data_IF_453136521775
#
_entry.id   IF_453136521775
#
_cell.length_a   1.000
_cell.length_b   1.000
_cell.length_c   1.000
_cell.angle_alpha   90.00
_cell.angle_beta   90.00
_cell.angle_gamma   90.00
#
_symmetry.space_group_name_H-M   'P 1'
#
loop_
_entity.id
_entity.type
_entity.pdbx_description
1 polymer ?
#
# COMPACT_ATOMS: atom_id res chain seq x y z
N UNK A 1 0.56 -5.47 20.20
CA UNK A 1 -0.24 -4.72 19.27
C UNK A 1 0.72 -4.34 17.91
N UNK A 2 0.80 -5.30 16.86
CA UNK A 2 1.18 -4.26 16.16
C UNK A 2 0.69 -3.78 14.89
N UNK A 3 0.63 -2.73 14.60
CA UNK A 3 0.64 -2.31 13.08
C UNK A 3 0.78 -2.59 12.38
N UNK A 4 0.15 -3.28 11.26
CA UNK A 4 1.11 -4.15 10.06
C UNK A 4 0.44 -3.43 8.96
N UNK A 5 1.04 -3.96 7.49
CA UNK A 5 0.87 -3.51 6.36
C UNK A 5 -0.39 -4.98 5.86
N UNK A 6 -1.75 -4.39 4.86
CA UNK A 6 -2.68 -5.60 4.82
C UNK A 6 -1.76 -7.17 4.57
N UNK A 7 -1.23 -6.82 3.27
CA UNK A 7 -0.26 -7.26 2.83
C UNK A 7 0.29 -8.11 3.72
N UNK A 8 1.24 -7.91 4.57
CA UNK A 8 2.22 -8.39 5.22
C UNK A 8 1.62 -9.24 6.58
N UNK A 9 0.42 -8.75 6.79
CA UNK A 9 -0.37 -9.48 8.07
C UNK A 9 -0.83 -10.61 7.32
N UNK A 10 -1.11 -10.76 6.05
CA UNK A 10 -2.01 -11.95 5.12
C UNK A 10 -0.63 -12.71 5.01
N UNK A 11 0.29 -12.38 4.91
CA UNK A 11 1.58 -12.99 4.23
C UNK A 11 2.22 -13.82 5.25
N UNK A 12 2.25 -12.90 6.34
CA UNK A 12 2.86 -13.70 7.94
C UNK A 12 1.92 -15.01 8.38
N UNK A 13 0.21 -14.77 8.27
CA UNK A 13 -0.50 -16.01 8.39
C UNK A 13 -0.41 -17.46 7.14
N UNK A 14 0.37 -16.92 6.31
CA UNK A 14 0.77 -17.95 5.23
C UNK A 14 2.11 -18.37 5.72
N UNK A 15 2.98 -17.91 5.93
CA UNK A 15 4.33 -18.08 6.24
C UNK A 15 4.91 -18.01 7.22
N UNK A 16 4.29 -18.15 8.73
CA UNK A 16 5.18 -18.08 9.79
C UNK A 16 4.41 -18.72 11.09
N UNK A 17 3.67 -19.58 10.36
CA UNK A 17 2.89 -20.27 11.29
C UNK A 17 1.40 -20.00 11.67
N UNK A 18 1.21 -19.49 10.36
CA UNK A 18 -0.68 -19.92 10.84
C UNK A 18 -1.37 -18.99 11.88
N UNK A 19 -2.86 -19.24 11.49
CA UNK A 19 -3.60 -18.53 12.52
C UNK A 19 -3.44 -19.19 14.16
N UNK A 20 -2.53 -20.28 14.70
CA UNK A 20 -2.41 -20.40 15.44
C UNK A 20 -1.23 -19.15 16.23
N UNK A 21 -0.50 -18.70 15.31
CA UNK A 21 0.47 -17.70 15.75
C UNK A 21 -0.59 -16.22 15.85
N UNK A 22 -1.02 -15.63 14.83
CA UNK A 22 -1.07 -14.71 14.48
C UNK A 22 -3.13 -14.48 14.69
N UNK A 23 -3.29 -13.57 15.09
CA UNK A 23 -4.89 -13.00 15.03
C UNK A 23 -4.70 -11.92 13.84
N UNK A 24 -5.27 -11.45 13.22
CA UNK A 24 -5.59 -10.61 12.03
C UNK A 24 -7.05 -9.72 12.49
N UNK A 25 -6.63 -8.79 12.78
CA UNK A 25 -8.23 -7.89 13.68
C UNK A 25 -8.44 -6.79 12.42
N UNK A 26 -9.12 -7.05 12.20
CA UNK A 26 -9.64 -5.92 11.00
C UNK A 26 -10.44 -4.87 11.52
N UNK A 27 -10.17 -3.40 11.53
CA UNK A 27 -11.00 -2.30 12.52
C UNK A 27 -12.15 -2.09 11.71
N UNK A 28 -13.28 -1.32 11.94
CA UNK A 28 -14.32 -1.39 10.88
C UNK A 28 -13.98 0.32 9.97
N UNK A 29 -12.93 0.95 10.55
CA UNK A 29 -12.24 1.85 9.63
C UNK A 29 -10.73 1.96 9.54
N UNK A 30 -10.28 2.04 7.94
CA UNK A 30 -9.24 2.00 7.73
C UNK A 30 -8.76 3.38 6.58
N UNK A 31 -7.42 3.01 6.10
CA UNK A 31 -7.01 4.01 5.08
C UNK A 31 -6.93 3.36 4.04
N UNK A 32 -6.98 4.06 3.16
CA UNK A 32 -6.92 3.85 1.33
C UNK A 32 -5.29 3.94 1.38
N UNK A 33 -4.56 2.84 1.16
CA UNK A 33 -2.86 3.00 1.18
C UNK A 33 -2.69 2.70 -0.25
N UNK A 34 -2.00 3.96 -0.79
CA UNK A 34 -1.91 3.65 -2.21
C UNK A 34 -0.31 3.49 -2.96
N UNK A 35 0.56 2.82 -2.96
CA UNK A 35 1.93 2.49 -3.16
C UNK A 35 2.07 3.40 -4.36
N UNK A 36 3.13 4.47 -4.48
CA UNK A 36 3.21 4.52 -5.95
C UNK A 36 4.36 4.19 -6.39
N UNK A 37 4.50 4.23 -7.73
CA UNK A 37 5.74 4.30 -8.41
C UNK A 37 5.78 4.78 -9.10
N UNK A 38 7.29 5.14 -9.87
CA UNK A 38 8.20 6.39 -10.73
C UNK A 38 9.07 5.66 -11.46
N UNK A 39 9.42 6.27 -12.92
CA UNK A 39 10.47 6.07 -13.43
C UNK A 39 11.54 7.44 -12.52
N UNK A 40 12.53 6.73 -12.45
CA UNK A 40 13.36 8.56 -12.41
C UNK A 40 14.25 8.56 -13.37
N UNK A 41 13.82 9.50 -14.00
CA UNK A 41 14.38 9.73 -15.60
C UNK A 41 15.76 10.22 -15.96
N UNK A 42 16.04 11.32 -14.78
CA UNK A 42 17.57 11.36 -14.87
C UNK A 42 18.56 10.47 -14.86
N UNK A 43 18.21 9.21 -13.73
CA UNK A 43 18.67 7.77 -13.57
C UNK A 43 18.58 6.91 -14.80
N UNK A 44 17.09 6.54 -15.58
CA UNK A 44 17.09 6.20 -16.77
C UNK A 44 17.90 6.54 -18.23
N UNK A 45 17.70 7.52 -18.17
CA UNK A 45 18.36 8.12 -19.36
C UNK A 45 20.01 7.95 -19.33
N UNK A 46 20.39 8.31 -18.79
CA UNK A 46 21.90 8.18 -18.28
C UNK A 46 22.76 6.74 -18.35
N UNK A 47 21.90 5.86 -17.77
CA UNK A 47 21.69 4.79 -18.22
C UNK A 47 21.41 3.88 -19.73
N UNK A 48 20.85 5.03 -20.43
CA UNK A 48 19.98 4.03 -21.61
C UNK A 48 18.76 3.55 -21.28
N UNK A 49 18.24 3.53 -20.37
CA UNK A 49 17.34 2.41 -19.83
C UNK A 49 15.42 2.72 -19.57
N UNK A 50 15.63 3.85 -20.31
CA UNK A 50 14.09 4.55 -20.37
C UNK A 50 13.08 3.99 -20.78
N UNK A 51 13.17 3.25 -21.90
CA UNK A 51 12.33 2.28 -22.23
C UNK A 51 11.86 1.15 -21.32
N UNK A 52 12.64 0.50 -21.35
CA UNK A 52 12.62 -0.85 -20.38
C UNK A 52 12.29 -0.51 -18.84
N UNK A 53 12.62 0.52 -18.46
CA UNK A 53 12.04 1.00 -16.95
C UNK A 53 10.72 1.52 -17.05
N UNK A 54 10.30 2.36 -18.17
CA UNK A 54 8.66 2.48 -18.42
C UNK A 54 7.78 1.31 -18.63
N UNK A 55 8.30 0.00 -19.67
CA UNK A 55 7.74 -0.77 -20.08
C UNK A 55 7.60 -2.02 -18.63
N UNK A 56 8.57 -1.44 -17.59
CA UNK A 56 8.48 -2.28 -16.28
C UNK A 56 7.14 -2.01 -15.26
N UNK A 57 7.26 -0.74 -15.68
CA UNK A 57 6.04 -0.02 -14.25
C UNK A 57 4.85 -0.31 -15.33
N UNK A 58 4.77 -0.17 -16.42
CA UNK A 58 3.31 -0.76 -17.39
C UNK A 58 2.92 -1.86 -16.96
N UNK A 59 4.09 -3.09 -17.37
CA UNK A 59 3.63 -4.38 -16.92
C UNK A 59 2.98 -4.53 -15.29
N UNK A 60 3.33 -3.84 -14.44
CA UNK A 60 2.83 -3.64 -12.86
C UNK A 60 1.34 -3.72 -13.34
N UNK A 61 0.86 -2.93 -14.21
CA UNK A 61 -0.70 -2.50 -14.59
C UNK A 61 -1.14 -3.80 -15.96
N UNK A 62 -0.45 -4.19 -16.04
CA UNK A 62 -0.69 -5.27 -16.91
C UNK A 62 -1.71 -6.37 -16.10
N UNK A 63 -2.33 -7.40 -17.03
CA UNK A 63 -3.20 -8.15 -16.43
C UNK A 63 -2.31 -9.45 -15.43
N UNK A 64 -0.85 -9.54 -15.88
CA UNK A 64 -0.04 -10.52 -14.96
C UNK A 64 0.21 -9.76 -13.71
N UNK A 65 0.53 -8.76 -13.77
CA UNK A 65 1.12 -7.64 -12.91
C UNK A 65 0.16 -8.00 -11.89
N UNK A 66 -1.00 -7.55 -11.82
CA UNK A 66 -2.45 -7.33 -11.23
C UNK A 66 -2.76 -8.67 -10.88
N UNK A 67 -2.41 -9.67 -11.55
CA UNK A 67 -2.66 -11.27 -10.73
C UNK A 67 -1.78 -11.55 -9.61
N UNK A 68 -0.34 -10.95 -9.78
CA UNK A 68 0.87 -11.20 -9.34
C UNK A 68 0.97 -10.57 -7.56
N UNK A 69 0.28 -9.36 -7.87
CA UNK A 69 -0.29 -8.51 -6.83
C UNK A 69 -1.24 -8.71 -6.08
N UNK A 70 -1.74 -9.37 -6.40
CA UNK A 70 -3.15 -10.23 -5.62
C UNK A 70 -3.31 -11.59 -5.24
N UNK A 71 -2.25 -12.07 -5.61
CA UNK A 71 -1.59 -13.30 -4.87
C UNK A 71 -0.59 -13.37 -3.94
N UNK A 72 -0.06 -12.12 -3.99
CA UNK A 72 1.03 -11.70 -3.00
C UNK A 72 0.15 -10.54 -1.88
N UNK A 73 -1.08 -10.47 -1.49
CA UNK A 73 -1.89 -9.84 -1.02
C UNK A 73 -1.96 -8.32 -1.00
N UNK A 74 -1.28 -8.18 -2.14
CA UNK A 74 -2.27 -6.83 -2.56
C UNK A 74 -3.33 -6.39 -3.29
N UNK A 75 -4.36 -5.17 -2.59
CA UNK A 75 -5.54 -5.31 -3.67
C UNK A 75 -5.43 -4.82 -5.36
N UNK A 76 -5.45 -5.24 -6.09
CA UNK A 76 -5.40 -5.08 -7.77
C UNK A 76 -6.41 -3.96 -7.72
N UNK A 77 -5.75 -2.99 -8.63
CA UNK A 77 -6.87 -2.12 -9.72
C UNK A 77 -7.01 -2.45 -11.19
N UNK A 78 -7.33 -3.36 -11.58
CA UNK A 78 -7.78 -3.86 -12.57
C UNK A 78 -9.02 -4.52 -12.00
N UNK A 79 -10.36 -4.15 -12.85
CA UNK A 79 -11.25 -4.58 -11.86
C UNK A 79 -12.02 -6.05 -11.90
N UNK A 80 -11.39 -7.01 -13.08
CA UNK A 80 -11.31 -8.76 -13.53
C UNK A 80 -11.00 -9.21 -12.41
N UNK A 81 -9.55 -9.02 -12.19
CA UNK A 81 -8.64 -9.39 -11.28
C UNK A 81 -9.46 -9.05 -9.64
N UNK A 82 -9.37 -8.15 -9.65
CA UNK A 82 -10.25 -7.46 -8.31
C UNK A 82 -11.53 -8.47 -7.58
N UNK A 83 -12.24 -8.57 -9.03
CA UNK A 83 -13.34 -9.23 -8.54
C UNK A 83 -13.14 -11.03 -8.45
N UNK A 84 -12.33 -11.55 -9.00
CA UNK A 84 -11.46 -12.68 -9.04
C UNK A 84 -11.07 -13.42 -7.73
N UNK A 85 -10.42 -12.49 -6.84
CA UNK A 85 -10.10 -11.96 -5.74
C UNK A 85 -10.27 -11.35 -4.56
N UNK A 86 -11.93 -11.51 -4.63
CA UNK A 86 -12.95 -10.49 -3.86
C UNK A 86 -12.94 -11.38 -2.20
N UNK A 87 -12.83 -12.22 -2.48
CA UNK A 87 -12.74 -13.03 -1.21
C UNK A 87 -11.79 -12.93 -0.51
N UNK A 88 -10.17 -12.78 -0.89
CA UNK A 88 -9.37 -12.59 -0.06
C UNK A 88 -9.46 -11.58 0.97
N UNK A 89 -10.00 -10.50 0.43
CA UNK A 89 -9.87 -9.20 1.24
C UNK A 89 -11.34 -9.03 1.92
N UNK A 90 -11.11 -8.06 3.17
CA UNK A 90 -12.25 -7.49 4.13
C UNK A 90 -12.79 -6.93 2.80
N UNK A 91 -14.28 -6.39 3.14
CA UNK A 91 -14.66 -5.54 2.89
C UNK A 91 -14.75 -4.51 4.11
N UNK A 92 -14.09 -3.21 3.73
CA UNK A 92 -13.51 -2.01 4.55
C UNK A 92 -14.45 -0.76 4.29
N UNK A 93 -14.83 0.27 5.16
CA UNK A 93 -14.69 1.43 4.75
C UNK A 93 -13.54 2.31 4.90
N UNK A 94 -13.15 2.99 3.37
CA UNK A 94 -11.60 3.06 3.81
C UNK A 94 -12.06 5.27 3.63
N UNK A 95 -10.76 5.96 4.38
CA UNK A 95 -10.76 7.22 3.98
C UNK A 95 -9.56 7.19 3.50
N UNK A 96 -9.43 8.69 2.98
CA UNK A 96 -8.17 8.66 1.65
C UNK A 96 -7.72 10.08 1.96
N UNK A 97 -6.61 9.64 1.61
CA UNK A 97 -5.69 11.22 1.71
C UNK A 97 -6.26 12.37 1.19
N UNK A 98 -6.55 12.28 -0.12
CA UNK A 98 -7.26 13.61 -0.37
C UNK A 98 -8.63 14.09 0.17
N UNK A 99 -9.59 13.17 0.23
CA UNK A 99 -10.34 13.20 0.87
C UNK A 99 -10.81 13.40 2.43
N UNK A 100 -10.32 12.95 2.75
CA UNK A 100 -9.97 13.50 4.17
C UNK A 100 -9.09 14.12 5.17
N UNK A 101 -8.04 14.07 4.57
CA UNK A 101 -6.73 15.32 5.17
C UNK A 101 -6.18 16.13 3.70
N UNK A 102 -6.58 16.49 2.79
CA UNK A 102 -6.50 17.46 1.38
C UNK A 102 -4.98 17.07 1.00
N UNK A 103 -4.87 15.62 0.85
CA UNK A 103 -3.45 15.76 -0.09
C UNK A 103 -2.06 15.28 1.30
N UNK A 104 -1.58 14.85 0.16
CA UNK A 104 -0.43 14.50 1.15
C UNK A 104 0.77 16.11 1.20
N UNK A 105 0.56 16.70 0.48
CA UNK A 105 0.97 18.32 0.67
C UNK A 105 0.82 18.79 2.09
N UNK A 106 -0.68 18.64 2.33
CA UNK A 106 -1.04 19.03 3.74
C UNK A 106 -1.02 17.98 4.85
N UNK A 107 -1.06 16.71 4.65
CA UNK A 107 -0.91 15.81 5.67
C UNK A 107 0.51 15.83 6.43
N UNK A 108 1.51 15.97 5.40
CA UNK A 108 2.93 15.17 5.53
C UNK A 108 3.39 16.84 6.84
N UNK A 109 3.48 18.10 6.15
CA UNK A 109 3.81 18.68 7.13
C UNK A 109 3.00 18.71 8.52
N UNK A 110 1.90 19.05 8.89
CA UNK A 110 0.51 18.83 9.67
C UNK A 110 1.08 17.73 10.47
N UNK A 111 1.41 16.86 10.47
CA UNK A 111 1.25 15.14 11.12
C UNK A 111 2.76 14.74 11.26
N UNK A 112 3.76 14.89 10.54
CA UNK A 112 5.16 14.32 10.04
C UNK A 112 6.46 14.73 10.31
N UNK A 113 6.35 16.30 9.45
CA UNK A 113 7.33 16.72 9.47
C UNK A 113 8.11 17.21 10.99
N UNK A 114 9.10 17.68 11.41
CA UNK A 114 9.58 18.11 12.59
C UNK A 114 8.90 19.23 13.11
N UNK A 115 8.71 19.18 14.41
CA UNK A 115 7.52 19.45 15.41
C UNK A 115 6.26 19.65 15.21
N UNK A 116 5.79 18.43 13.95
CA UNK A 116 4.18 17.94 13.94
C UNK A 116 4.22 17.41 14.92
N UNK A 117 2.54 17.16 14.43
CA UNK A 117 1.70 16.11 15.49
C UNK A 117 1.96 15.16 15.85
N UNK A 118 2.65 14.26 15.17
CA UNK A 118 3.52 13.01 15.67
C UNK A 118 4.30 13.40 16.74
N UNK A 119 5.12 14.17 16.71
CA UNK A 119 6.28 14.86 17.80
C UNK A 119 5.44 15.15 18.99
N UNK A 120 5.10 15.39 19.09
CA UNK A 120 3.98 16.74 20.09
C UNK A 120 3.15 15.61 20.96
N UNK A 121 2.36 14.60 20.12
CA UNK A 121 2.23 12.88 20.58
C UNK A 121 3.43 12.18 21.63
N UNK A 122 4.32 11.66 20.94
CA UNK A 122 5.24 11.23 21.16
C UNK A 122 6.30 11.73 22.29
N UNK A 123 6.49 13.28 22.08
CA UNK A 123 7.45 13.90 23.03
C UNK A 123 6.58 13.65 24.65
N UNK A 124 5.07 13.56 24.54
CA UNK A 124 4.36 13.40 25.99
C UNK A 124 4.41 12.22 26.60
N UNK A 125 5.04 11.05 25.98
CA UNK A 125 5.06 9.88 26.86
C UNK A 125 6.35 9.61 27.32
#
# INVERSE_FOLDING_TARGET
MLLAWENEAFLALKEDGGKDKFDIVVPSLSILAEPPVAVVDKNAERKGNSEIATEYLKHLYSKEGQEIAAKNFYRPRDAEVAAKYEKQFPKLDLVTIDKDFGGWKTAQPKFFNDGGVFDQIYQAQ
#
